data_IF_543139674348
#
_entry.id   IF_543139674348
#
_cell.length_a   1.000
_cell.length_b   1.000
_cell.length_c   1.000
_cell.angle_alpha   90.00
_cell.angle_beta   90.00
_cell.angle_gamma   90.00
#
_symmetry.space_group_name_H-M   'P 1'
#
loop_
_entity.id
_entity.type
_entity.pdbx_description
1 polymer ?
#
# COMPACT_ATOMS: atom_id res chain seq x y z
N UNK A 1 -34.83 39.23 -26.47
CA UNK A 1 -33.81 38.96 -26.90
C UNK A 1 -33.50 37.30 -26.73
N UNK A 2 -33.71 36.55 -27.01
CA UNK A 2 -33.83 35.11 -26.64
C UNK A 2 -32.69 34.34 -27.41
N UNK A 3 -32.13 33.64 -26.55
CA UNK A 3 -30.94 32.90 -26.94
C UNK A 3 -31.29 31.62 -26.68
N UNK A 4 -31.11 30.63 -28.10
CA UNK A 4 -31.03 28.97 -28.41
C UNK A 4 -29.78 28.86 -28.04
N UNK A 5 -29.68 27.66 -26.93
CA UNK A 5 -28.73 26.82 -27.17
C UNK A 5 -28.46 26.00 -27.99
N UNK A 6 -27.23 25.78 -28.90
CA UNK A 6 -27.39 24.68 -30.13
C UNK A 6 -26.77 23.09 -29.18
N UNK A 7 -27.08 22.10 -29.39
CA UNK A 7 -26.95 20.92 -29.06
C UNK A 7 -25.55 20.46 -29.66
N UNK A 8 -24.47 20.15 -29.34
CA UNK A 8 -23.25 18.73 -29.17
C UNK A 8 -23.55 17.99 -29.18
N UNK A 9 -23.73 16.77 -30.15
CA UNK A 9 -24.10 15.43 -30.35
C UNK A 9 -22.59 15.00 -29.70
N UNK A 10 -22.74 13.91 -29.24
CA UNK A 10 -22.36 12.59 -28.25
C UNK A 10 -21.40 12.55 -29.78
N UNK A 11 -20.26 11.78 -29.91
CA UNK A 11 -19.26 10.84 -30.58
C UNK A 11 -19.14 9.99 -29.26
N UNK A 12 -19.56 8.87 -29.74
CA UNK A 12 -18.88 7.63 -28.80
C UNK A 12 -17.79 6.87 -29.50
N UNK A 13 -16.53 7.49 -29.02
CA UNK A 13 -15.42 6.88 -29.93
C UNK A 13 -15.03 5.26 -29.19
N UNK A 14 -15.21 4.53 -29.98
CA UNK A 14 -15.42 3.20 -30.12
C UNK A 14 -13.37 2.56 -30.06
N UNK A 15 -13.03 2.39 -28.72
CA UNK A 15 -11.72 2.02 -28.54
C UNK A 15 -11.58 0.48 -29.39
N UNK A 16 -10.49 0.53 -30.16
CA UNK A 16 -9.89 -0.54 -31.00
C UNK A 16 -9.45 -1.76 -29.90
N UNK A 17 -10.23 -2.92 -30.47
CA UNK A 17 -9.22 -3.93 -29.61
C UNK A 17 -8.08 -4.22 -30.71
N UNK A 18 -6.91 -3.92 -30.86
CA UNK A 18 -5.76 -4.79 -31.64
C UNK A 18 -4.22 -4.17 -30.52
N UNK A 19 -3.94 -4.86 -29.59
CA UNK A 19 -2.64 -4.47 -29.34
C UNK A 19 -2.52 -6.03 -28.82
N UNK A 20 -1.88 -6.96 -29.09
CA UNK A 20 -2.10 -8.55 -28.55
C UNK A 20 -1.23 -9.10 -29.54
N UNK A 21 0.16 -9.26 -29.17
CA UNK A 21 1.01 -10.65 -29.88
C UNK A 21 2.33 -9.67 -30.18
N UNK A 22 2.88 -9.06 -30.12
CA UNK A 22 4.29 -9.36 -30.32
C UNK A 22 5.53 -9.94 -29.18
N UNK A 23 5.83 -11.06 -28.95
CA UNK A 23 6.87 -11.21 -27.61
C UNK A 23 6.97 -12.60 -27.84
N UNK A 24 7.31 -13.38 -28.69
CA UNK A 24 7.10 -14.44 -28.64
C UNK A 24 7.88 -15.46 -29.50
N UNK A 25 9.07 -15.22 -29.45
CA UNK A 25 9.97 -16.28 -30.46
C UNK A 25 11.34 -15.76 -30.41
N UNK A 26 11.90 -15.85 -28.74
CA UNK A 26 13.29 -16.25 -29.05
C UNK A 26 13.46 -17.63 -27.72
N UNK A 27 12.71 -18.18 -27.07
CA UNK A 27 12.59 -19.16 -25.98
C UNK A 27 13.07 -20.14 -26.22
N UNK A 28 12.66 -20.56 -27.99
CA UNK A 28 12.27 -21.70 -29.01
C UNK A 28 13.74 -22.23 -29.44
N UNK A 29 14.84 -21.45 -29.21
CA UNK A 29 15.90 -21.44 -29.86
C UNK A 29 16.69 -22.63 -28.82
N UNK A 30 16.77 -21.91 -27.51
CA UNK A 30 17.78 -23.48 -26.53
C UNK A 30 17.61 -24.24 -25.71
N UNK A 31 16.09 -25.14 -26.49
CA UNK A 31 15.70 -26.29 -25.82
C UNK A 31 16.30 -27.88 -27.00
N UNK A 32 16.73 -27.59 -28.39
CA UNK A 32 16.52 -28.14 -28.72
C UNK A 32 18.43 -28.71 -29.06
N UNK A 33 19.13 -27.91 -28.31
CA UNK A 33 20.37 -28.21 -28.50
C UNK A 33 21.30 -29.11 -27.23
N UNK A 34 20.42 -28.81 -26.20
CA UNK A 34 20.30 -29.81 -25.02
C UNK A 34 20.17 -31.64 -25.07
N UNK A 35 19.19 -31.70 -25.71
CA UNK A 35 18.42 -33.43 -26.27
C UNK A 35 19.66 -34.04 -27.12
N UNK A 36 20.51 -33.01 -28.48
CA UNK A 36 21.07 -33.72 -29.16
C UNK A 36 22.78 -34.14 -29.24
N UNK A 37 22.87 -33.61 -27.65
CA UNK A 37 24.34 -34.05 -26.50
C UNK A 37 24.07 -35.19 -25.51
N UNK A 38 23.30 -35.68 -24.99
CA UNK A 38 22.90 -36.73 -24.36
C UNK A 38 22.57 -38.14 -25.49
N UNK A 39 22.52 -38.35 -26.93
CA UNK A 39 22.47 -39.56 -27.77
C UNK A 39 24.28 -39.86 -28.13
N UNK A 40 25.07 -39.16 -28.00
CA UNK A 40 26.31 -39.47 -28.31
C UNK A 40 27.36 -40.17 -27.21
N UNK A 41 26.60 -40.42 -25.82
CA UNK A 41 27.94 -40.89 -24.98
C UNK A 41 27.38 -41.87 -24.53
N UNK A 42 26.01 -42.38 -24.66
CA UNK A 42 24.85 -43.17 -23.72
C UNK A 42 25.24 -44.53 -24.04
N UNK A 43 25.93 -44.90 -23.33
CA UNK A 43 26.12 -46.64 -23.59
C UNK A 43 24.88 -47.43 -23.20
N UNK A 44 24.22 -48.51 -23.97
CA UNK A 44 23.69 -49.59 -23.72
C UNK A 44 23.61 -50.15 -22.31
N UNK A 45 22.83 -49.29 -20.86
CA UNK A 45 22.06 -50.37 -20.21
C UNK A 45 21.03 -50.48 -20.37
N UNK A 46 20.43 -51.14 -19.78
CA UNK A 46 18.99 -51.92 -19.61
C UNK A 46 18.49 -51.12 -18.31
N UNK A 47 17.49 -50.26 -18.63
CA UNK A 47 16.72 -49.01 -18.16
C UNK A 47 16.00 -49.77 -17.33
N UNK A 48 15.62 -50.32 -15.98
CA UNK A 48 14.84 -50.78 -15.23
C UNK A 48 13.95 -49.78 -14.94
N UNK A 49 12.66 -49.59 -15.23
CA UNK A 49 11.86 -48.81 -14.88
C UNK A 49 11.05 -48.93 -13.84
N UNK A 50 11.55 -48.37 -12.98
CA UNK A 50 10.86 -48.21 -11.24
C UNK A 50 9.38 -47.68 -11.63
N UNK A 51 8.48 -47.62 -11.04
CA UNK A 51 7.32 -47.31 -11.39
C UNK A 51 7.17 -46.12 -10.19
N UNK A 52 7.01 -44.80 -11.17
CA UNK A 52 6.72 -43.56 -10.15
C UNK A 52 5.13 -44.24 -9.09
N UNK A 53 6.55 -43.68 -7.80
CA UNK A 53 4.95 -43.97 -6.48
C UNK A 53 5.02 -42.53 -6.76
N UNK A 54 3.38 -42.66 -6.38
CA UNK A 54 2.60 -41.61 -5.62
C UNK A 54 3.20 -40.95 -4.57
N UNK A 55 4.15 -39.49 -4.89
CA UNK A 55 3.89 -38.54 -4.00
C UNK A 55 2.86 -38.56 -3.36
N UNK A 56 2.69 -38.54 -2.19
CA UNK A 56 0.96 -38.35 -1.32
C UNK A 56 1.64 -36.95 -1.52
N UNK A 57 1.14 -35.65 -1.60
CA UNK A 57 1.16 -34.25 -1.38
C UNK A 57 0.41 -34.77 0.15
N UNK A 58 1.61 -33.94 1.50
CA UNK A 58 1.60 -34.19 2.77
C UNK A 58 -0.07 -32.80 2.81
N UNK A 59 -0.53 -32.69 3.73
CA UNK A 59 -1.01 -31.48 3.80
C UNK A 59 -0.42 -29.97 3.47
N UNK A 60 -0.54 -28.95 2.57
CA UNK A 60 0.19 -28.55 2.61
C UNK A 60 0.43 -27.10 3.72
N UNK A 61 1.44 -27.50 4.60
CA UNK A 61 1.74 -26.26 5.79
C UNK A 61 0.72 -24.76 5.06
N UNK A 62 -0.20 -24.78 6.30
CA UNK A 62 -1.27 -22.91 5.96
C UNK A 62 -0.03 -21.86 5.47
N UNK A 63 0.25 -21.13 4.77
CA UNK A 63 0.85 -19.99 4.78
C UNK A 63 0.22 -18.95 5.63
N UNK A 64 1.01 -18.34 6.38
CA UNK A 64 0.79 -17.03 7.41
C UNK A 64 1.24 -15.86 6.87
N UNK A 65 -0.22 -15.09 6.90
CA UNK A 65 -0.48 -13.78 6.32
C UNK A 65 0.27 -12.88 8.11
N UNK A 66 1.12 -12.32 7.17
CA UNK A 66 1.66 -11.15 8.60
C UNK A 66 0.35 -10.32 9.19
N UNK A 67 0.35 -10.78 11.18
CA UNK A 67 -0.59 -10.38 11.87
C UNK A 67 -0.34 -9.07 11.67
N UNK A 68 -1.81 -8.22 11.53
CA UNK A 68 -1.75 -6.87 11.93
C UNK A 68 -1.31 -6.74 12.85
N UNK A 69 -1.06 -5.01 12.90
CA UNK A 69 -0.55 -4.28 13.93
C UNK A 69 -1.67 -4.19 14.99
N UNK A 70 -2.84 -3.54 14.17
CA UNK A 70 -3.96 -2.95 15.21
C UNK A 70 -5.11 -4.02 14.59
N UNK A 71 -5.93 -4.43 14.86
CA UNK A 71 -7.35 -4.98 14.51
C UNK A 71 -8.02 -4.16 13.47
N UNK A 72 -8.15 -4.75 12.20
CA UNK A 72 -8.61 -3.97 11.35
C UNK A 72 -9.81 -5.04 11.15
N UNK A 73 -10.90 -4.10 10.40
CA UNK A 73 -12.23 -4.54 10.08
C UNK A 73 -12.35 -5.67 9.37
N UNK A 74 -11.39 -5.05 8.10
CA UNK A 74 -11.27 -6.61 7.15
C UNK A 74 -10.01 -6.60 6.65
N UNK A 75 -9.70 -7.63 6.36
CA UNK A 75 -8.35 -8.15 5.68
C UNK A 75 -8.47 -7.98 4.05
N UNK A 76 -7.41 -7.52 3.01
CA UNK A 76 -7.41 -7.66 1.61
C UNK A 76 -5.70 -7.64 1.31
N UNK A 77 -5.30 -8.93 0.98
CA UNK A 77 -4.20 -8.74 0.17
C UNK A 77 -4.02 -8.33 -1.06
N UNK A 78 -3.02 -7.23 -0.91
CA UNK A 78 -2.39 -6.58 -2.54
C UNK A 78 -1.12 -7.45 -3.06
N UNK A 79 -1.01 -7.74 -4.46
CA UNK A 79 -0.64 -8.96 -4.79
C UNK A 79 0.81 -7.99 -5.91
N UNK A 80 1.60 -8.09 -5.63
CA UNK A 80 2.96 -7.52 -6.81
C UNK A 80 3.75 -8.31 -7.33
N UNK A 81 3.96 -8.07 -8.87
CA UNK A 81 4.88 -8.80 -9.74
C UNK A 81 6.09 -8.62 -9.42
N UNK A 82 6.82 -7.55 -8.84
CA UNK A 82 7.85 -7.28 -8.53
C UNK A 82 7.95 -6.10 -7.68
N UNK A 83 9.17 -5.64 -7.33
CA UNK A 83 9.86 -4.30 -6.40
C UNK A 83 10.21 -2.95 -6.93
N UNK A 84 9.43 -3.28 -8.46
CA UNK A 84 9.45 -1.77 -9.14
C UNK A 84 8.80 -0.69 -8.37
N UNK A 85 8.95 0.63 -8.55
CA UNK A 85 8.76 1.46 -8.35
C UNK A 85 6.92 1.28 -8.99
N UNK A 86 7.08 1.46 -10.27
CA UNK A 86 6.01 1.91 -11.04
C UNK A 86 4.95 0.46 -10.50
N UNK A 87 5.48 -0.73 -10.44
CA UNK A 87 4.58 -1.46 -10.15
C UNK A 87 4.10 -1.18 -8.47
N UNK A 88 4.34 -1.07 -7.48
CA UNK A 88 3.81 -0.53 -6.23
C UNK A 88 2.83 0.75 -6.89
N UNK A 89 3.50 1.45 -7.21
CA UNK A 89 2.54 2.56 -7.60
C UNK A 89 1.67 2.29 -8.35
N UNK A 90 1.13 1.34 -9.33
CA UNK A 90 0.41 0.85 -9.64
C UNK A 90 -0.54 0.02 -8.62
N UNK A 91 -0.23 -0.59 -7.93
CA UNK A 91 -1.06 -1.34 -6.66
C UNK A 91 -1.70 0.33 -6.04
N UNK A 92 -1.26 0.88 -5.58
CA UNK A 92 -1.39 2.07 -4.98
C UNK A 92 -2.75 2.33 -5.76
N UNK A 93 -3.23 3.11 -7.51
CA UNK A 93 -3.74 3.29 -8.32
C UNK A 93 -4.67 2.24 -8.36
N UNK A 94 -4.71 1.43 -8.11
CA UNK A 94 -5.54 0.07 -8.07
C UNK A 94 -6.24 0.19 -7.00
N UNK A 95 -5.97 0.92 -5.14
CA UNK A 95 -6.36 0.80 -4.69
C UNK A 95 -7.62 1.55 -4.17
N UNK A 96 -6.92 3.28 -4.94
CA UNK A 96 -7.55 4.19 -5.40
C UNK A 96 -8.82 3.73 -5.99
N UNK A 97 -9.17 3.44 -7.08
CA UNK A 97 -10.15 2.98 -7.41
C UNK A 97 -11.15 2.03 -7.09
N UNK A 98 -10.76 1.28 -6.11
CA UNK A 98 -12.03 0.57 -5.36
C UNK A 98 -12.82 0.83 -3.85
N UNK A 99 -13.71 0.18 -4.16
CA UNK A 99 -15.27 0.85 -3.43
C UNK A 99 -14.61 -0.15 -1.78
N UNK A 100 -14.48 1.03 -0.86
CA UNK A 100 -14.34 0.74 0.69
C UNK A 100 -15.30 0.89 1.59
N UNK A 101 -16.08 0.12 2.39
CA UNK A 101 -16.77 0.66 3.26
C UNK A 101 -16.68 1.28 3.78
N UNK A 102 -17.74 2.58 4.00
CA UNK A 102 -17.81 3.60 5.05
C UNK A 102 -17.46 3.62 6.44
N UNK A 103 -16.41 4.31 6.73
CA UNK A 103 -15.69 4.54 8.31
C UNK A 103 -15.09 2.75 8.58
N UNK A 104 -14.40 2.39 7.78
CA UNK A 104 -13.75 1.06 7.75
C UNK A 104 -12.34 1.28 7.67
N UNK A 105 -11.54 0.47 8.18
CA UNK A 105 -9.95 -0.13 7.98
C UNK A 105 -10.02 -1.24 7.58
N UNK A 106 -9.29 -1.31 6.09
CA UNK A 106 -8.79 -2.45 5.86
C UNK A 106 -7.63 -2.92 5.91
N UNK A 107 -6.73 -3.39 6.06
CA UNK A 107 -5.30 -4.38 6.24
C UNK A 107 -5.02 -4.57 4.82
N UNK A 108 -3.99 -4.07 4.26
CA UNK A 108 -3.72 -4.29 3.12
C UNK A 108 -2.34 -5.43 3.03
N UNK A 109 -1.90 -6.30 3.49
CA UNK A 109 -0.68 -6.98 3.38
C UNK A 109 -0.24 -7.52 1.53
N UNK A 110 0.98 -6.73 1.46
CA UNK A 110 1.39 -6.73 0.33
C UNK A 110 2.30 -7.63 -0.07
N UNK A 111 2.41 -8.82 -1.00
CA UNK A 111 2.71 -10.06 -1.48
C UNK A 111 3.42 -10.01 -2.81
N UNK A 112 4.15 -10.79 -2.78
CA UNK A 112 4.71 -10.74 -4.13
C UNK A 112 4.39 -12.09 -4.80
N UNK A 113 3.94 -11.58 -6.09
CA UNK A 113 3.30 -12.80 -6.82
C UNK A 113 4.65 -14.10 -7.18
N UNK A 114 6.05 -13.46 -6.92
CA UNK A 114 7.10 -14.83 -7.22
C UNK A 114 6.75 -15.11 -5.99
N UNK A 115 6.95 -16.75 -5.51
CA UNK A 115 7.22 -17.40 -4.19
C UNK A 115 8.37 -17.29 -4.12
N UNK A 116 9.20 -17.27 -2.70
CA UNK A 116 10.75 -17.68 -2.74
C UNK A 116 11.11 -18.50 -2.78
N UNK A 117 12.84 -18.82 -3.33
CA UNK A 117 13.45 -20.67 -3.57
C UNK A 117 12.47 -21.67 -2.59
N UNK A 118 12.04 -21.35 -1.81
CA UNK A 118 11.61 -22.37 -0.71
C UNK A 118 9.84 -22.60 -0.95
N UNK A 119 9.72 -21.70 -2.31
CA UNK A 119 7.84 -22.09 -2.41
C UNK A 119 6.84 -20.93 -2.18
N UNK A 120 7.37 -19.87 -0.54
CA UNK A 120 7.10 -19.51 0.53
C UNK A 120 6.07 -18.63 0.18
N UNK A 121 5.13 -17.75 -0.01
CA UNK A 121 4.69 -16.48 0.02
C UNK A 121 5.71 -15.50 0.63
N UNK A 122 6.14 -14.36 -0.12
CA UNK A 122 7.01 -13.34 0.40
C UNK A 122 6.48 -12.14 0.41
N UNK A 123 5.67 -11.41 1.73
CA UNK A 123 5.48 -10.55 1.84
C UNK A 123 6.20 -9.17 2.18
N UNK A 124 6.13 -7.75 1.66
CA UNK A 124 6.72 -6.78 1.86
C UNK A 124 7.11 -6.79 3.62
N UNK A 125 8.76 -6.00 3.75
CA UNK A 125 8.52 -5.27 4.54
C UNK A 125 8.23 -3.82 4.57
N UNK A 126 8.55 -2.89 5.86
CA UNK A 126 8.30 -1.41 5.66
C UNK A 126 9.23 -1.21 5.05
N UNK A 127 10.64 -1.67 5.24
CA UNK A 127 11.89 -1.15 4.62
C UNK A 127 12.07 -1.39 2.89
N UNK A 128 11.90 -2.30 2.43
CA UNK A 128 11.41 -2.55 1.02
C UNK A 128 10.47 -1.97 0.52
N UNK A 129 9.37 -2.08 0.97
CA UNK A 129 7.99 -0.97 0.50
C UNK A 129 8.15 0.68 0.27
N UNK A 130 8.55 0.83 1.43
CA UNK A 130 8.81 2.61 1.35
C UNK A 130 10.43 2.97 0.59
N UNK A 131 11.60 2.14 0.51
CA UNK A 131 12.01 2.27 -0.48
C UNK A 131 12.01 1.70 -1.92
N UNK A 132 10.93 0.71 -2.07
CA UNK A 132 11.01 0.75 -3.64
C UNK A 132 9.74 2.50 -4.20
N UNK A 133 9.20 2.66 -3.38
CA UNK A 133 8.20 3.80 -3.30
C UNK A 133 8.65 5.29 -3.52
N UNK A 134 10.41 5.11 -3.35
CA UNK A 134 11.13 5.81 -3.19
C UNK A 134 11.17 6.83 -1.97
N UNK A 135 10.27 6.70 -1.32
CA UNK A 135 10.11 7.43 0.42
C UNK A 135 11.40 7.66 1.03
N UNK A 136 11.86 8.78 1.31
CA UNK A 136 12.83 8.82 2.38
C UNK A 136 13.01 8.72 3.39
N UNK A 137 13.44 7.79 4.25
CA UNK A 137 13.08 7.73 5.40
C UNK A 137 13.98 8.18 6.91
N UNK A 138 13.52 8.83 8.17
CA UNK A 138 14.76 8.93 8.85
C UNK A 138 15.74 8.19 9.08
N UNK A 139 17.13 9.01 9.20
CA UNK A 139 17.91 7.85 9.81
C UNK A 139 17.36 6.98 11.14
N UNK A 140 17.96 6.14 10.84
CA UNK A 140 17.74 4.87 11.57
C UNK A 140 16.63 3.97 12.04
N UNK A 141 15.64 4.61 11.26
CA UNK A 141 14.03 3.99 11.13
C UNK A 141 14.47 2.82 11.19
N UNK A 142 14.44 2.13 10.80
CA UNK A 142 14.56 0.45 10.15
C UNK A 142 15.24 -0.41 11.29
N UNK A 143 16.34 0.38 11.51
CA UNK A 143 17.00 -0.10 13.28
C UNK A 143 16.25 0.17 14.00
N UNK A 144 15.14 0.83 14.36
CA UNK A 144 14.23 1.56 15.11
C UNK A 144 12.94 0.56 15.30
N UNK A 145 12.19 0.11 13.80
CA UNK A 145 11.16 -0.69 13.61
C UNK A 145 10.96 -2.17 13.49
N UNK A 146 10.22 -2.18 13.68
CA UNK A 146 9.56 -4.21 13.21
C UNK A 146 9.74 -4.35 11.68
N UNK A 147 10.58 -5.04 11.19
CA UNK A 147 9.93 -5.35 9.59
C UNK A 147 8.31 -5.51 9.13
N UNK A 148 7.53 -5.86 10.03
CA UNK A 148 6.42 -5.89 10.31
C UNK A 148 5.63 -4.56 10.06
N UNK A 149 4.81 -4.22 8.89
CA UNK A 149 4.17 -2.79 9.10
C UNK A 149 2.75 -3.65 8.67
N UNK A 150 1.89 -2.35 9.57
CA UNK A 150 0.26 -2.41 8.83
C UNK A 150 0.29 -1.31 7.81
N UNK A 151 0.18 -1.37 6.15
CA UNK A 151 -0.42 -0.46 5.41
C UNK A 151 -2.33 -0.99 5.73
N UNK A 152 -2.84 0.00 5.26
CA UNK A 152 -4.20 0.52 5.22
C UNK A 152 -4.66 0.96 4.86
N UNK A 153 -6.15 0.91 4.04
CA UNK A 153 -6.91 2.07 3.36
C UNK A 153 -8.26 2.04 4.51
N UNK A 154 -8.59 3.39 4.47
CA UNK A 154 -9.74 3.63 5.24
C UNK A 154 -10.86 4.24 4.36
N UNK A 155 -11.79 3.54 4.36
CA UNK A 155 -12.91 4.11 3.50
C UNK A 155 -13.56 5.45 4.16
N UNK A 156 -13.45 6.46 3.81
CA UNK A 156 -13.44 7.50 3.87
C UNK A 156 -15.84 7.78 4.06
N UNK A 157 -16.32 8.06 5.03
CA UNK A 157 -17.40 8.87 5.20
C UNK A 157 -18.64 9.36 4.37
N UNK A 158 -19.87 9.75 4.85
CA UNK A 158 -20.51 10.82 3.90
C UNK A 158 -20.11 11.93 4.67
N UNK A 159 -19.27 12.19 5.84
CA UNK A 159 -18.59 13.53 5.84
C UNK A 159 -17.43 14.21 4.93
N UNK A 160 -16.63 13.32 4.33
CA UNK A 160 -15.89 14.03 3.73
C UNK A 160 -16.41 14.17 1.98
N UNK A 161 -17.70 13.68 1.54
CA UNK A 161 -18.58 13.88 0.94
C UNK A 161 -18.93 15.03 0.72
N UNK A 162 -19.52 15.83 2.08
CA UNK A 162 -20.18 16.44 2.21
C UNK A 162 -19.25 17.97 1.98
N UNK A 163 -18.08 17.68 2.65
CA UNK A 163 -16.67 18.45 2.63
C UNK A 163 -16.31 18.77 1.15
N UNK A 164 -16.74 17.64 0.74
CA UNK A 164 -16.09 18.02 -1.15
C UNK A 164 -17.01 18.49 -1.80
N UNK A 165 -18.48 18.29 -1.44
CA UNK A 165 -19.54 19.03 -2.10
C UNK A 165 -19.75 20.61 -1.34
N UNK A 166 -19.66 21.13 -0.15
CA UNK A 166 -19.22 22.15 0.14
C UNK A 166 -18.27 22.71 0.00
N UNK A 167 -17.22 22.75 -0.69
CA UNK A 167 -16.17 23.23 -1.09
C UNK A 167 -16.09 23.07 -2.82
N UNK A 168 -17.20 22.75 -3.16
CA UNK A 168 -17.55 22.79 -4.93
C UNK A 168 -16.39 21.98 -5.72
N UNK A 169 -15.73 20.74 -5.40
CA UNK A 169 -14.89 19.86 -5.39
C UNK A 169 -15.64 18.85 -6.15
N UNK A 170 -15.45 18.83 -7.52
CA UNK A 170 -16.18 18.00 -8.44
C UNK A 170 -15.33 16.73 -8.42
N UNK A 171 -14.47 16.51 -8.26
CA UNK A 171 -13.44 15.29 -8.09
C UNK A 171 -13.34 13.91 -7.14
N UNK A 172 -14.06 13.12 -7.95
CA UNK A 172 -14.29 12.05 -6.62
C UNK A 172 -13.42 11.35 -5.61
N UNK A 173 -11.74 11.90 -6.17
CA UNK A 173 -11.13 11.34 -5.10
C UNK A 173 -10.81 12.49 -4.20
N UNK A 174 -11.82 13.62 -4.02
CA UNK A 174 -11.56 14.23 -2.76
C UNK A 174 -12.66 13.41 -1.70
N UNK A 175 -13.53 12.14 -1.81
CA UNK A 175 -13.82 11.76 -0.89
C UNK A 175 -13.48 10.18 -0.93
N UNK A 176 -12.76 9.48 -1.85
CA UNK A 176 -12.11 8.38 -2.65
C UNK A 176 -11.09 7.97 -1.34
N UNK A 177 -10.95 6.41 -0.91
CA UNK A 177 -10.19 5.72 0.13
C UNK A 177 -8.96 6.91 0.21
N UNK A 178 -8.39 6.25 1.91
CA UNK A 178 -7.34 7.06 2.39
C UNK A 178 -6.01 5.99 2.87
N UNK A 179 -4.96 6.19 1.99
CA UNK A 179 -3.84 5.11 2.59
C UNK A 179 -3.30 5.53 3.78
N UNK A 180 -3.16 5.06 4.47
CA UNK A 180 -2.15 4.83 5.71
C UNK A 180 -1.11 3.69 6.14
N UNK A 181 0.02 4.02 6.94
CA UNK A 181 0.99 3.20 7.34
C UNK A 181 0.80 3.10 9.38
N UNK A 182 1.08 1.44 9.52
CA UNK A 182 1.08 1.44 11.04
C UNK A 182 2.71 0.98 11.19
N UNK A 183 3.77 1.66 11.97
CA UNK A 183 4.90 1.30 12.27
C UNK A 183 4.69 0.64 13.41
N UNK A 184 5.67 -0.15 13.93
CA UNK A 184 6.06 -0.53 15.47
C UNK A 184 7.49 -0.29 15.77
N UNK A 185 7.88 0.35 16.79
CA UNK A 185 9.12 0.25 17.41
C UNK A 185 9.66 -1.51 17.81
N UNK A 186 10.98 -2.12 17.32
CA UNK A 186 11.54 -2.63 18.48
C UNK A 186 11.65 -2.46 19.84
N UNK A 187 11.38 -3.66 20.26
CA UNK A 187 11.19 -3.43 22.24
C UNK A 187 13.13 -2.62 22.62
N UNK A 188 12.69 -1.74 23.33
CA UNK A 188 13.71 -0.52 23.59
C UNK A 188 13.82 0.21 22.83
N UNK A 189 13.06 0.49 21.80
CA UNK A 189 13.51 2.07 20.39
C UNK A 189 12.07 2.63 20.70
N UNK A 190 11.25 2.63 21.84
CA UNK A 190 10.17 3.27 21.71
C UNK A 190 10.46 4.88 21.81
N UNK A 191 11.35 5.23 22.81
CA UNK A 191 11.91 6.45 23.51
C UNK A 191 12.35 7.38 21.92
N UNK A 192 12.87 6.39 20.97
CA UNK A 192 13.14 7.03 19.63
C UNK A 192 12.18 7.62 18.47
N UNK A 193 10.72 6.91 18.56
CA UNK A 193 9.73 7.24 17.94
C UNK A 193 9.77 9.26 17.75
N UNK A 194 9.26 9.49 18.59
CA UNK A 194 9.10 10.92 18.47
C UNK A 194 10.32 11.69 17.65
N UNK A 195 11.58 11.66 18.48
CA UNK A 195 12.82 11.88 17.85
C UNK A 195 12.84 11.58 15.94
N UNK A 196 12.31 10.46 15.58
CA UNK A 196 12.31 9.94 14.04
C UNK A 196 11.15 10.34 13.53
N UNK A 197 9.52 10.14 14.31
CA UNK A 197 8.50 10.52 13.23
C UNK A 197 9.05 12.25 13.23
N UNK A 198 9.88 13.16 14.23
CA UNK A 198 9.92 14.46 13.65
C UNK A 198 11.00 14.82 12.94
N UNK A 199 11.89 13.84 12.46
CA UNK A 199 12.92 13.91 11.21
C UNK A 199 11.65 14.46 9.61
N UNK A 200 10.73 12.93 9.55
CA UNK A 200 9.83 13.14 8.43
C UNK A 200 9.34 14.56 8.36
N UNK A 201 9.43 15.08 9.48
CA UNK A 201 8.38 16.87 9.31
C UNK A 201 9.75 17.71 8.55
N UNK A 202 10.95 17.20 8.76
CA UNK A 202 12.27 18.11 8.41
C UNK A 202 12.96 17.69 6.68
N UNK A 203 11.93 16.49 6.33
CA UNK A 203 12.62 16.43 4.96
C UNK A 203 12.06 16.64 4.04
N UNK A 204 12.64 17.95 3.32
CA UNK A 204 11.91 18.25 2.18
C UNK A 204 11.49 17.77 1.37
N UNK A 205 12.93 16.65 1.11
CA UNK A 205 12.14 15.41 -0.08
C UNK A 205 11.73 14.03 0.59
N UNK A 206 10.96 13.93 1.45
CA UNK A 206 10.35 12.59 2.55
C UNK A 206 9.87 12.32 1.25
N UNK A 207 9.35 12.55 -0.13
CA UNK A 207 8.15 11.60 -0.84
C UNK A 207 7.13 11.09 -0.44
N UNK A 208 6.68 11.29 0.67
CA UNK A 208 5.53 10.77 1.50
C UNK A 208 4.07 11.16 0.80
N UNK A 209 4.05 12.42 -0.57
CA UNK A 209 3.13 12.16 -1.10
C UNK A 209 2.87 11.18 -1.77
N UNK A 210 4.01 10.36 -2.23
CA UNK A 210 3.39 8.93 -3.00
C UNK A 210 2.25 8.26 -2.17
N UNK A 211 1.93 7.95 -1.30
CA UNK A 211 1.10 7.76 -0.42
C UNK A 211 -0.57 7.96 -0.73
N UNK A 212 -0.25 9.46 -0.98
CA UNK A 212 -1.59 9.94 -1.29
C UNK A 212 -2.36 9.64 -2.61
N UNK A 213 -3.70 8.80 -2.43
CA UNK A 213 -4.55 8.14 -3.57
C UNK A 213 -5.23 9.10 -3.93
N UNK A 214 -5.35 10.38 -4.58
CA UNK A 214 -5.71 11.54 -4.93
C UNK A 214 -4.83 12.07 -6.29
N UNK A 215 -5.47 12.42 -7.74
CA UNK A 215 -4.71 12.83 -8.97
C UNK A 215 -4.00 14.11 -8.24
N UNK A 216 -4.68 15.07 -6.99
CA UNK A 216 -3.62 16.58 -7.00
C UNK A 216 -2.94 16.05 -5.68
N UNK A 217 -1.82 15.33 -6.32
CA UNK A 217 -0.59 15.18 -4.93
C UNK A 217 0.07 16.20 -4.72
N UNK A 218 -0.78 17.36 -5.25
CA UNK A 218 0.27 18.55 -4.87
C UNK A 218 1.09 18.99 -3.67
N UNK A 219 1.64 18.70 -2.85
CA UNK A 219 2.25 19.00 -1.62
C UNK A 219 2.61 21.09 -1.43
N UNK A 220 1.94 21.50 -0.65
CA UNK A 220 2.52 22.98 -0.86
C UNK A 220 3.84 23.20 -0.84
N UNK A 221 4.62 23.87 -1.83
CA UNK A 221 6.09 24.57 -2.05
C UNK A 221 6.51 24.67 -0.58
N UNK A 222 5.78 24.95 0.31
CA UNK A 222 6.52 25.54 1.50
C UNK A 222 5.58 24.63 2.71
N UNK A 223 5.65 23.62 3.49
CA UNK A 223 4.33 22.51 3.90
C UNK A 223 5.21 22.96 5.71
N UNK A 224 3.72 23.89 5.99
CA UNK A 224 3.95 24.19 7.72
C UNK A 224 3.49 22.73 8.06
N UNK A 225 3.61 22.24 8.62
CA UNK A 225 3.27 21.48 9.52
C UNK A 225 2.14 22.32 11.00
N UNK A 226 1.04 21.93 10.80
CA UNK A 226 0.15 21.87 12.23
C UNK A 226 0.25 21.04 13.10
N UNK A 227 -0.02 21.41 14.65
CA UNK A 227 -0.59 20.06 15.43
C UNK A 227 -1.85 20.21 15.88
N UNK A 228 -2.50 19.29 16.55
CA UNK A 228 -3.52 18.80 17.08
C UNK A 228 -3.53 17.74 18.11
N UNK A 229 -4.24 18.09 19.27
CA UNK A 229 -4.67 17.17 20.01
C UNK A 229 -5.66 16.13 20.06
N UNK A 230 -5.33 14.78 20.21
CA UNK A 230 -6.86 13.86 19.88
C UNK A 230 -6.89 12.70 21.31
N UNK A 231 -8.21 13.19 21.60
CA UNK A 231 -8.51 12.46 23.42
C UNK A 231 -9.12 11.02 22.99
N UNK A 232 -8.69 10.29 21.57
CA UNK A 232 -10.13 9.38 21.52
C UNK A 232 -11.25 9.99 21.47
N UNK A 233 -12.57 9.26 20.92
CA UNK A 233 -13.63 9.21 20.78
C UNK A 233 -14.60 9.52 22.09
N UNK A 234 -13.81 8.49 23.14
CA UNK A 234 -14.73 8.46 24.40
C UNK A 234 -14.75 9.77 25.26
N UNK A 235 -13.19 10.24 24.96
CA UNK A 235 -12.66 11.66 25.60
C UNK A 235 -12.14 11.11 26.76
N UNK A 236 -12.22 10.26 26.87
CA UNK A 236 -10.83 9.96 28.45
C UNK A 236 -9.80 9.22 28.75
N UNK A 237 -9.12 9.17 27.11
CA UNK A 237 -7.53 8.76 26.61
C UNK A 237 -6.48 9.88 26.99
N UNK A 238 -5.24 9.30 27.05
CA UNK A 238 -4.66 10.27 26.94
C UNK A 238 -4.52 11.04 25.66
N UNK A 239 -4.34 12.09 25.77
CA UNK A 239 -4.53 13.01 24.54
C UNK A 239 -2.60 12.68 23.53
N UNK A 240 -3.46 12.14 22.14
CA UNK A 240 -2.24 12.00 21.30
C UNK A 240 -1.56 13.26 20.40
N UNK A 241 -0.52 13.59 20.08
CA UNK A 241 0.01 15.17 20.02
C UNK A 241 -0.46 14.37 17.83
N UNK A 242 -1.42 15.01 17.48
CA UNK A 242 -0.96 14.58 15.75
C UNK A 242 -0.35 15.73 15.04
N UNK A 243 0.56 15.66 14.44
CA UNK A 243 0.82 16.87 13.27
C UNK A 243 0.75 16.67 11.91
N UNK A 244 0.30 17.06 11.16
CA UNK A 244 -0.33 17.38 10.09
C UNK A 244 0.74 18.60 9.07
N UNK A 245 -0.05 18.06 7.49
CA UNK A 245 -0.01 19.01 6.16
C UNK A 245 -1.17 19.10 5.72
N UNK A 246 -1.33 20.31 5.13
CA UNK A 246 -3.39 20.14 4.74
C UNK A 246 -2.55 19.66 3.70
N UNK A 247 -3.48 18.81 2.63
CA UNK A 247 -2.96 19.09 1.23
C UNK A 247 -4.31 19.82 0.44
N UNK A 248 -4.27 20.12 -1.04
CA UNK A 248 -5.10 20.94 -2.20
C UNK A 248 -6.48 20.61 -1.52
N UNK A 249 -6.56 19.28 -1.43
CA UNK A 249 -8.14 18.62 -1.64
C UNK A 249 -8.07 18.55 0.09
N UNK A 250 -9.63 19.63 0.38
CA UNK A 250 -9.74 19.73 2.36
C UNK A 250 -9.88 18.14 3.24
N UNK A 251 -10.28 17.69 2.29
CA UNK A 251 -10.13 16.10 2.74
C UNK A 251 -8.89 15.27 3.25
N UNK A 252 -7.87 15.95 2.29
CA UNK A 252 -6.46 15.00 2.14
C UNK A 252 -5.57 15.74 2.87
N UNK A 253 -4.74 15.13 3.55
CA UNK A 253 -3.92 15.76 4.61
C UNK A 253 -2.65 14.74 5.15
N UNK A 254 -1.33 14.99 4.78
CA UNK A 254 -0.14 14.24 5.35
C UNK A 254 -0.23 14.33 7.51
N UNK A 255 -0.43 12.81 8.05
CA UNK A 255 -0.41 12.86 9.47
C UNK A 255 0.44 12.17 9.69
N UNK A 256 0.95 12.74 10.80
CA UNK A 256 2.03 11.56 11.69
C UNK A 256 1.53 11.73 13.06
N UNK A 257 1.62 10.58 14.18
CA UNK A 257 1.37 10.35 15.22
C UNK A 257 2.30 9.52 15.67
N UNK A 258 2.99 9.58 17.00
CA UNK A 258 3.38 8.33 17.84
C UNK A 258 2.58 8.53 19.06
N UNK A 259 2.22 7.28 19.46
CA UNK A 259 1.16 6.70 20.16
C UNK A 259 1.73 5.35 21.00
N UNK A 260 2.20 5.10 22.00
CA UNK A 260 2.98 4.32 22.90
C UNK A 260 3.92 3.77 21.45
N UNK A 261 4.23 2.65 21.56
CA UNK A 261 5.69 2.17 20.82
C UNK A 261 5.21 2.06 19.10
N UNK A 262 4.45 2.55 18.67
CA UNK A 262 3.56 3.21 17.46
C UNK A 262 3.68 4.81 16.79
N UNK A 263 3.95 4.27 15.32
CA UNK A 263 4.35 5.52 13.89
C UNK A 263 3.01 5.31 13.51
N UNK A 264 1.68 6.48 13.42
CA UNK A 264 1.08 6.48 12.64
C UNK A 264 0.84 7.54 11.26
N UNK A 265 0.81 6.97 10.36
CA UNK A 265 1.25 7.82 8.97
C UNK A 265 -0.44 8.04 8.26
N UNK A 266 -1.03 8.73 7.88
CA UNK A 266 -2.09 8.99 7.03
C UNK A 266 -2.54 9.95 6.37
N UNK A 267 -3.16 9.59 5.37
CA UNK A 267 -3.37 10.35 4.30
C UNK A 267 -4.70 11.48 4.82
N UNK A 268 -5.41 10.97 5.68
CA UNK A 268 -6.36 11.98 5.88
C UNK A 268 -6.47 12.23 7.44
N UNK A 269 -7.15 12.98 7.83
CA UNK A 269 -7.23 13.77 9.14
C UNK A 269 -8.26 12.81 10.19
N UNK A 270 -8.91 12.16 9.30
CA UNK A 270 -10.14 11.33 9.62
C UNK A 270 -9.90 9.90 9.57
N UNK A 271 -8.90 9.26 8.89
CA UNK A 271 -8.63 8.06 8.77
C UNK A 271 -7.06 8.17 10.27
N UNK A 272 -6.45 9.12 10.32
CA UNK A 272 -5.29 9.42 11.19
C UNK A 272 -6.57 8.99 12.37
N UNK A 273 -7.33 9.78 13.04
CA UNK A 273 -8.47 9.56 14.17
C UNK A 273 -9.00 8.06 14.47
N UNK A 274 -9.93 7.68 13.86
CA UNK A 274 -10.23 6.18 13.30
C UNK A 274 -9.19 5.28 14.03
N UNK A 275 -8.07 5.06 12.93
CA UNK A 275 -6.70 4.56 13.61
C UNK A 275 -6.21 4.74 15.15
N UNK A 276 -6.13 5.98 15.42
CA UNK A 276 -5.44 6.73 16.45
C UNK A 276 -6.40 5.54 17.92
N UNK A 277 -7.90 6.31 17.86
CA UNK A 277 -8.98 5.42 18.40
C UNK A 277 -8.70 4.14 19.07
N UNK A 278 -8.75 3.44 17.35
CA UNK A 278 -8.56 1.94 17.76
C UNK A 278 -7.15 1.30 18.72
N UNK A 279 -5.81 1.88 18.51
CA UNK A 279 -4.68 1.81 18.84
C UNK A 279 -5.12 1.70 20.75
N UNK A 280 -5.69 3.02 20.95
CA UNK A 280 -5.96 3.29 22.47
C UNK A 280 -7.04 2.93 22.71
N UNK A 281 -7.83 2.15 22.13
CA UNK A 281 -9.24 1.09 22.64
C UNK A 281 -9.06 0.01 22.64
N UNK A 282 -7.84 -0.26 22.43
CA UNK A 282 -7.23 -1.84 22.66
C UNK A 282 -6.59 -2.23 23.64
N UNK A 283 -6.10 -0.72 24.58
CA UNK A 283 -5.61 -0.55 25.44
C UNK A 283 -6.10 -1.03 26.83
#
# INVERSE_FOLDING_TARGET
>A
MDYIPQGGGKRLNFLNRRTLLVGGSVVIGAVIVAVAIFFVTGGGGELELIPAGEETEGPGEAFITPTPIVIPDFEQEVLVANLLSSTLQAALDDIKTQNYPEGKIIYLPVRLEQLTSAGEPQFLSAQIFLSSLGINAPDNLFEAINPVFMPYVYGPGDEEQARCEEAAIEDPTCYGPRFGLVLQAKEGMEDELPALASQWRALDDSNLETLVLSDTKEVPSAPSFNSAQFSGLDGQKQPVTVYYINMPLSTTALNFAVVDNLIVIATSKNSSFVMLDRILGEQ
#
